data_IF_552890319073
#
_entry.id   IF_552890319073
#
_cell.length_a   1.000
_cell.length_b   1.000
_cell.length_c   1.000
_cell.angle_alpha   90.00
_cell.angle_beta   90.00
_cell.angle_gamma   90.00
#
_symmetry.space_group_name_H-M   'P 1'
#
loop_
_entity.id
_entity.type
_entity.pdbx_description
1 polymer ?
#
# COMPACT_ATOMS: atom_id res chain seq x y z
N UNK A 1 -69.68 17.05 -5.05
CA UNK A 1 -69.46 15.74 -4.62
C UNK A 1 -68.05 15.54 -4.24
N UNK A 2 -68.06 15.04 -3.04
CA UNK A 2 -66.36 15.09 -2.16
C UNK A 2 -66.14 13.63 -2.14
N UNK A 3 -65.18 13.17 -3.46
CA UNK A 3 -64.24 11.93 -3.54
C UNK A 3 -64.05 11.48 -2.30
N UNK A 4 -64.44 10.95 -1.47
CA UNK A 4 -64.09 10.51 -0.31
C UNK A 4 -63.16 8.58 -0.76
N UNK A 5 -61.61 8.87 -0.59
CA UNK A 5 -60.92 7.58 -0.81
C UNK A 5 -61.29 6.62 0.26
N UNK A 6 -61.06 5.50 -0.41
CA UNK A 6 -61.70 4.19 -0.04
C UNK A 6 -60.34 4.33 1.27
N UNK A 7 -60.25 3.11 2.52
CA UNK A 7 -59.21 3.07 3.04
C UNK A 7 -58.12 2.44 2.62
N UNK A 8 -57.96 1.71 1.67
CA UNK A 8 -56.83 1.22 0.61
C UNK A 8 -56.09 1.84 -0.07
N UNK A 9 -57.11 2.83 -0.85
CA UNK A 9 -56.67 4.11 -1.57
C UNK A 9 -55.96 5.04 -0.55
N UNK A 10 -56.29 5.33 0.49
CA UNK A 10 -55.15 5.84 1.50
C UNK A 10 -54.38 5.86 1.75
N UNK A 11 -54.30 4.26 2.14
CA UNK A 11 -53.31 3.80 2.75
C UNK A 11 -52.31 3.64 1.79
N UNK A 12 -52.45 3.47 0.29
CA UNK A 12 -51.48 3.56 -1.02
C UNK A 12 -50.98 4.96 -1.40
N UNK A 13 -51.71 5.48 -1.03
CA UNK A 13 -51.35 7.25 -1.10
C UNK A 13 -50.29 7.38 -0.18
N UNK A 14 -50.50 6.86 1.57
CA UNK A 14 -49.55 6.90 2.23
C UNK A 14 -48.18 6.35 2.41
N UNK A 15 -48.75 5.47 1.89
CA UNK A 15 -47.11 4.46 1.44
C UNK A 15 -46.58 5.18 -0.32
N UNK A 16 -47.23 5.87 -0.98
CA UNK A 16 -46.46 6.93 -2.41
C UNK A 16 -45.79 8.31 -1.39
N UNK A 17 -46.16 8.52 -0.43
CA UNK A 17 -45.93 9.60 -0.02
C UNK A 17 -44.63 9.34 0.77
N UNK A 18 -44.35 8.36 1.72
CA UNK A 18 -43.15 7.65 2.16
C UNK A 18 -42.17 7.46 1.06
N UNK A 19 -42.60 6.67 0.22
CA UNK A 19 -41.42 6.16 -0.75
C UNK A 19 -41.12 7.51 -1.24
N UNK A 20 -41.72 8.43 -1.65
CA UNK A 20 -41.04 9.69 -2.52
C UNK A 20 -40.34 10.30 -1.25
N UNK A 21 -40.73 10.46 0.03
CA UNK A 21 -40.16 11.43 1.03
C UNK A 21 -38.47 10.32 1.29
N UNK A 22 -38.69 8.83 1.21
CA UNK A 22 -37.37 8.41 1.35
C UNK A 22 -36.22 8.78 -0.03
N UNK A 23 -36.98 8.49 -1.33
CA UNK A 23 -36.14 8.71 -2.25
C UNK A 23 -35.85 10.21 -2.25
N UNK A 24 -36.40 10.92 -1.29
CA UNK A 24 -35.92 12.43 -2.12
C UNK A 24 -34.84 12.60 -0.97
N UNK A 25 -34.71 11.89 0.10
CA UNK A 25 -33.77 12.08 0.85
C UNK A 25 -32.88 11.19 0.96
N UNK A 26 -32.63 9.96 0.12
CA UNK A 26 -31.74 9.22 -0.48
C UNK A 26 -31.17 9.60 -1.37
N UNK A 27 -31.72 10.41 -2.06
CA UNK A 27 -31.03 11.48 -3.38
C UNK A 27 -30.47 12.48 -2.94
N UNK A 28 -30.69 13.13 -1.87
CA UNK A 28 -30.27 14.23 -0.98
C UNK A 28 -28.92 13.90 -0.44
N UNK A 29 -29.04 12.69 -0.05
CA UNK A 29 -27.55 11.76 0.71
C UNK A 29 -27.08 11.38 -0.60
N UNK A 30 -27.51 10.83 -1.08
CA UNK A 30 -26.88 10.40 -2.68
C UNK A 30 -25.70 11.55 -3.32
N UNK A 31 -25.90 12.93 -3.02
CA UNK A 31 -25.50 14.13 -3.81
C UNK A 31 -24.39 14.56 -2.76
N UNK A 32 -24.37 13.94 -1.72
CA UNK A 32 -23.02 13.95 -1.22
C UNK A 32 -22.01 12.92 -1.04
N UNK A 33 -22.08 12.02 -1.79
CA UNK A 33 -21.24 11.16 -2.20
C UNK A 33 -20.21 11.62 -2.93
N UNK A 34 -18.86 11.25 -2.67
CA UNK A 34 -17.93 11.60 -3.49
C UNK A 34 -17.33 10.64 -3.97
N UNK A 35 -17.25 9.84 -5.18
CA UNK A 35 -16.10 8.73 -5.87
C UNK A 35 -15.04 9.39 -6.42
N UNK A 36 -14.10 8.63 -5.66
CA UNK A 36 -12.68 9.13 -6.15
C UNK A 36 -11.79 8.04 -6.43
N UNK A 37 -11.38 7.62 -7.61
CA UNK A 37 -10.71 6.94 -8.21
C UNK A 37 -9.09 7.01 -8.04
N UNK A 38 -8.60 6.20 -7.53
CA UNK A 38 -6.81 6.07 -7.98
C UNK A 38 -6.39 5.09 -9.06
N UNK A 39 -5.71 5.77 -9.90
CA UNK A 39 -5.04 4.69 -10.81
C UNK A 39 -3.60 5.57 -10.93
N UNK A 40 -3.00 4.56 -11.54
CA UNK A 40 -1.36 4.29 -11.61
C UNK A 40 -1.34 2.96 -11.67
N UNK A 41 0.31 3.03 -12.05
CA UNK A 41 1.05 2.02 -12.10
C UNK A 41 1.26 0.93 -10.72
N UNK A 42 1.96 -0.19 -10.56
CA UNK A 42 2.60 -0.51 -8.99
C UNK A 42 3.54 0.37 -9.01
N UNK A 43 3.60 0.48 -7.99
CA UNK A 43 4.52 1.47 -6.87
C UNK A 43 4.17 3.22 -7.09
N UNK A 44 3.01 3.73 -7.42
CA UNK A 44 3.15 4.83 -7.52
C UNK A 44 2.34 5.95 -6.46
N UNK A 45 2.36 5.05 -5.55
CA UNK A 45 1.86 5.83 -4.21
C UNK A 45 0.29 5.78 -3.85
N UNK A 46 -0.69 5.18 -4.98
CA UNK A 46 -1.79 5.04 -4.51
C UNK A 46 -2.08 4.61 -3.24
N UNK A 47 -1.65 3.66 -2.55
CA UNK A 47 -1.80 2.86 -1.21
C UNK A 47 -1.27 3.60 -0.44
N UNK A 48 -0.63 4.51 -0.59
CA UNK A 48 0.41 5.72 0.50
C UNK A 48 -1.06 7.09 0.56
N UNK A 49 -1.61 7.09 -0.70
CA UNK A 49 -2.69 7.98 -0.63
C UNK A 49 -3.65 7.56 0.57
N UNK A 50 -4.34 6.10 0.30
CA UNK A 50 -5.10 6.14 1.22
C UNK A 50 -4.62 5.65 2.79
N UNK A 51 -3.51 5.27 2.93
CA UNK A 51 -3.16 5.53 4.36
C UNK A 51 -2.96 7.01 4.92
N UNK A 52 -3.02 8.18 4.09
CA UNK A 52 -2.35 9.19 4.38
C UNK A 52 -3.87 10.11 4.77
N UNK A 53 -4.97 9.67 3.94
CA UNK A 53 -6.28 10.30 4.34
C UNK A 53 -7.11 9.38 5.57
N UNK A 54 -6.58 8.20 5.90
CA UNK A 54 -6.82 7.66 7.41
C UNK A 54 -6.25 8.38 8.53
N UNK A 55 -4.68 8.63 8.33
CA UNK A 55 -4.37 9.29 9.39
C UNK A 55 -4.78 10.88 9.27
N UNK A 56 -5.42 11.68 8.07
CA UNK A 56 -5.72 13.11 8.28
C UNK A 56 -7.42 13.23 8.95
N UNK A 57 -7.99 11.88 8.72
CA UNK A 57 -9.65 12.15 8.79
C UNK A 57 -10.36 11.06 9.44
N UNK A 58 -9.57 10.04 9.93
CA UNK A 58 -9.88 8.39 10.56
C UNK A 58 -9.09 8.47 11.89
N UNK A 59 -8.22 9.70 12.47
CA UNK A 59 -7.26 9.53 13.97
C UNK A 59 -6.48 8.78 13.67
N UNK A 60 -5.70 8.17 12.50
CA UNK A 60 -4.56 7.15 12.40
C UNK A 60 -4.67 5.70 12.38
N UNK A 61 -3.67 5.21 12.64
CA UNK A 61 -4.23 3.80 12.95
C UNK A 61 -4.29 3.02 13.95
N UNK A 62 -5.58 2.16 14.17
CA UNK A 62 -6.31 1.62 15.22
C UNK A 62 -4.95 0.64 15.95
N UNK A 63 -4.79 0.47 17.21
CA UNK A 63 -4.13 -0.61 17.86
C UNK A 63 -3.89 -2.57 16.92
N UNK A 64 -4.96 -2.49 16.50
CA UNK A 64 -5.52 -3.59 15.50
C UNK A 64 -4.67 -3.46 14.35
N UNK A 65 -4.85 -2.56 13.33
CA UNK A 65 -4.02 -2.11 12.46
C UNK A 65 -2.75 -2.12 12.48
N UNK A 66 -1.84 -1.67 13.91
CA UNK A 66 -0.40 -1.40 14.09
C UNK A 66 0.16 -2.63 14.13
N UNK A 67 -1.02 -4.29 15.06
CA UNK A 67 -0.60 -5.21 15.10
C UNK A 67 -0.60 -6.22 13.58
N UNK A 68 -1.47 -5.74 12.75
CA UNK A 68 -1.76 -6.14 11.26
C UNK A 68 -0.19 -5.81 10.55
N UNK A 69 0.00 -4.52 10.54
CA UNK A 69 1.38 -3.80 9.88
C UNK A 69 2.73 -4.33 9.92
N UNK A 70 3.14 -4.87 11.57
CA UNK A 70 3.84 -4.78 12.18
C UNK A 70 5.04 -6.51 11.39
N UNK A 71 4.13 -7.56 10.63
CA UNK A 71 4.75 -8.62 10.11
C UNK A 71 4.97 -7.87 8.68
N UNK A 72 4.33 -6.90 8.43
CA UNK A 72 4.35 -6.09 6.90
C UNK A 72 5.78 -5.33 6.81
N UNK A 73 6.41 -5.02 8.14
CA UNK A 73 7.48 -4.23 7.92
C UNK A 73 8.52 -4.80 8.45
N UNK A 74 7.98 -6.13 8.92
CA UNK A 74 9.47 -7.04 9.14
C UNK A 74 10.01 -7.89 7.66
N UNK A 75 8.88 -8.26 7.29
CA UNK A 75 8.89 -8.18 5.65
C UNK A 75 9.99 -7.50 4.64
N UNK A 76 9.16 -6.08 4.62
CA UNK A 76 9.73 -5.51 3.94
C UNK A 76 10.58 -4.66 4.77
N UNK A 77 11.76 -5.15 5.75
CA UNK A 77 13.25 -4.92 6.02
C UNK A 77 13.94 -5.88 5.67
N UNK A 78 13.48 -7.17 5.74
CA UNK A 78 14.49 -8.07 5.61
C UNK A 78 14.04 -8.32 3.54
N UNK A 79 13.13 -8.38 3.27
CA UNK A 79 12.97 -8.09 1.64
C UNK A 79 14.63 -7.46 0.65
N UNK A 80 13.89 -5.98 1.55
CA UNK A 80 14.94 -4.91 1.16
C UNK A 80 16.73 -5.32 0.91
N UNK A 81 17.10 -6.09 2.20
CA UNK A 81 17.87 -6.23 1.91
C UNK A 81 18.75 -7.57 1.70
N UNK A 82 17.24 -8.65 1.21
CA UNK A 82 17.82 -9.21 -0.21
C UNK A 82 17.65 -9.02 -1.12
N UNK A 83 16.84 -7.84 -1.80
CA UNK A 83 17.05 -7.23 -3.00
C UNK A 83 18.56 -6.75 -3.24
N UNK A 84 19.10 -6.00 -2.10
CA UNK A 84 20.39 -5.84 -1.97
C UNK A 84 21.48 -6.58 -2.68
N UNK A 85 21.30 -7.84 -1.80
CA UNK A 85 22.06 -9.05 -1.60
C UNK A 85 22.29 -9.82 -3.11
N UNK A 86 21.02 -9.92 -3.72
CA UNK A 86 20.67 -10.91 -5.19
C UNK A 86 21.69 -9.64 -5.84
N UNK A 87 21.47 -8.00 -5.60
CA UNK A 87 21.23 -7.92 -6.85
C UNK A 87 23.09 -7.27 -6.59
N UNK A 88 23.89 -8.16 -5.81
CA UNK A 88 25.22 -7.44 -5.21
C UNK A 88 26.36 -9.04 -6.62
N UNK A 89 25.66 -10.00 -6.84
CA UNK A 89 25.95 -10.96 -8.44
C UNK A 89 25.82 -10.37 -9.41
N UNK A 90 24.34 -9.69 -9.27
CA UNK A 90 24.60 -9.20 -11.11
C UNK A 90 25.03 -7.86 -11.54
N UNK A 91 25.60 -7.24 -10.36
CA UNK A 91 26.58 -5.96 -10.56
C UNK A 91 28.20 -6.31 -10.39
N UNK A 92 27.98 -7.91 -9.57
CA UNK A 92 29.29 -7.55 -9.84
C UNK A 92 30.14 -7.44 -8.68
N UNK A 93 29.70 -6.93 -7.84
CA UNK A 93 30.32 -6.51 -5.87
C UNK A 93 30.45 -7.18 -5.25
N UNK A 94 31.43 -7.34 -4.61
CA UNK A 94 32.37 -8.26 -3.63
C UNK A 94 31.87 -7.53 -2.24
N UNK A 95 31.49 -8.54 -1.04
CA UNK A 95 31.59 -7.97 0.38
C UNK A 95 32.64 -7.44 1.05
N UNK A 96 32.71 -6.56 1.41
CA UNK A 96 33.91 -5.65 1.76
C UNK A 96 34.67 -6.75 3.10
N UNK A 97 33.77 -7.50 3.80
CA UNK A 97 34.37 -8.70 4.37
C UNK A 97 33.78 -10.11 3.92
N UNK A 98 34.51 -11.09 3.81
CA UNK A 98 34.02 -12.34 3.19
C UNK A 98 32.95 -13.44 4.26
N UNK A 99 33.13 -13.52 5.32
CA UNK A 99 31.82 -13.71 6.15
C UNK A 99 30.76 -13.05 5.99
N UNK A 100 30.51 -12.19 5.26
CA UNK A 100 28.96 -11.32 4.87
C UNK A 100 28.60 -12.09 4.26
N UNK A 101 29.05 -13.64 3.50
CA UNK A 101 28.69 -14.47 2.73
C UNK A 101 27.64 -15.35 3.40
N UNK A 102 27.90 -15.64 4.83
CA UNK A 102 27.29 -16.31 5.81
C UNK A 102 25.72 -15.95 6.20
N UNK A 103 26.35 -14.52 6.49
CA UNK A 103 24.91 -13.36 6.93
C UNK A 103 23.94 -13.27 5.47
N UNK A 104 24.75 -13.61 4.61
CA UNK A 104 23.73 -12.94 3.30
C UNK A 104 22.67 -13.83 3.16
N UNK A 105 23.40 -15.30 3.09
CA UNK A 105 22.86 -16.54 3.61
C UNK A 105 21.79 -16.75 3.90
N UNK A 106 21.92 -16.84 5.42
CA UNK A 106 21.01 -16.78 6.21
C UNK A 106 19.83 -15.67 6.06
N UNK A 107 19.64 -14.62 5.57
CA UNK A 107 18.95 -13.18 5.36
C UNK A 107 18.14 -14.28 4.02
N UNK A 108 18.67 -14.74 3.03
CA UNK A 108 18.34 -15.13 1.82
C UNK A 108 17.63 -16.45 2.30
N UNK A 109 17.97 -16.96 2.86
CA UNK A 109 16.95 -18.75 3.66
C UNK A 109 15.60 -18.54 4.45
N UNK A 110 15.88 -17.18 4.97
CA UNK A 110 14.31 -16.59 5.71
C UNK A 110 13.75 -16.47 4.98
N UNK A 111 14.00 -15.30 3.86
CA UNK A 111 12.92 -14.73 2.69
C UNK A 111 12.28 -15.75 1.77
N UNK A 112 13.39 -17.05 1.57
CA UNK A 112 13.04 -18.59 0.67
C UNK A 112 11.53 -19.03 1.23
N UNK A 113 12.29 -19.07 2.44
CA UNK A 113 10.87 -19.83 3.27
C UNK A 113 9.96 -19.37 3.94
N UNK A 114 9.67 -18.09 3.75
CA UNK A 114 8.55 -17.58 3.66
C UNK A 114 8.43 -16.83 5.37
N UNK A 115 9.84 -16.81 6.54
CA UNK A 115 9.26 -16.91 7.48
C UNK A 115 9.51 -14.95 7.48
N UNK A 116 9.80 -14.35 6.44
CA UNK A 116 10.25 -13.06 6.44
C UNK A 116 8.99 -11.97 7.55
N UNK A 117 7.97 -12.50 7.57
CA UNK A 117 7.22 -12.01 8.95
C UNK A 117 7.26 -12.11 10.31
N UNK A 118 8.04 -12.99 10.65
CA UNK A 118 7.87 -13.08 11.97
C UNK A 118 9.08 -12.36 12.30
N UNK A 119 8.86 -11.85 14.10
CA UNK A 119 10.41 -10.86 14.69
C UNK A 119 11.50 -11.62 14.33
N UNK A 120 12.57 -10.87 13.99
CA UNK A 120 14.12 -11.19 13.71
C UNK A 120 14.44 -11.93 15.05
N UNK A 121 15.07 -13.15 14.83
CA UNK A 121 15.68 -13.64 16.12
C UNK A 121 17.30 -13.11 16.00
N UNK A 122 17.78 -13.28 17.65
CA UNK A 122 18.91 -12.31 17.67
C UNK A 122 20.02 -12.45 16.43
N UNK A 123 20.37 -13.43 16.17
CA UNK A 123 21.46 -13.89 15.24
C UNK A 123 20.80 -12.94 13.80
N UNK A 124 19.74 -13.52 13.18
CA UNK A 124 19.45 -12.87 12.24
C UNK A 124 19.37 -11.14 12.42
N UNK A 125 19.02 -10.84 13.07
CA UNK A 125 19.08 -9.14 13.22
C UNK A 125 20.90 -8.83 13.56
N UNK A 126 21.78 -9.23 14.06
CA UNK A 126 22.55 -9.25 14.23
C UNK A 126 23.44 -8.88 13.20
N UNK A 127 23.09 -10.45 11.97
CA UNK A 127 23.36 -10.82 10.72
C UNK A 127 22.85 -9.86 9.74
N UNK A 128 21.81 -8.72 9.48
CA UNK A 128 21.32 -8.12 9.08
C UNK A 128 22.20 -6.84 9.37
N UNK A 129 22.73 -6.28 10.37
CA UNK A 129 22.83 -5.24 10.45
C UNK A 129 24.48 -5.15 10.39
N UNK A 130 25.52 -6.43 10.77
CA UNK A 130 26.58 -6.54 9.72
C UNK A 130 26.58 -6.16 8.52
N UNK A 131 25.62 -7.20 7.85
CA UNK A 131 25.21 -6.89 6.08
C UNK A 131 25.01 -5.29 6.24
N UNK A 132 24.32 -4.94 6.71
CA UNK A 132 24.26 -3.29 6.39
C UNK A 132 25.22 -2.16 6.87
N UNK A 133 25.96 -2.32 7.18
CA UNK A 133 27.43 -2.02 7.49
C UNK A 133 28.54 -2.37 6.98
N UNK A 134 28.07 -3.14 5.73
CA UNK A 134 29.30 -3.79 4.97
C UNK A 134 29.13 -2.74 3.72
N UNK A 135 30.81 -2.34 3.61
CA UNK A 135 30.75 -1.70 2.39
C UNK A 135 30.72 -1.97 0.76
N UNK A 136 30.79 -3.42 0.66
CA UNK A 136 30.01 -3.74 -0.61
C UNK A 136 28.42 -3.79 -0.97
N UNK A 137 27.75 -4.15 0.53
CA UNK A 137 26.14 -3.73 0.64
C UNK A 137 25.88 -2.47 0.48
N UNK A 138 26.60 -1.48 0.89
CA UNK A 138 26.88 0.10 0.93
C UNK A 138 27.03 0.55 -0.76
N UNK A 139 27.84 -0.37 -1.16
CA UNK A 139 28.29 0.10 -2.66
C UNK A 139 27.25 -0.07 -3.76
N UNK A 140 26.42 -1.57 -3.61
CA UNK A 140 25.38 -1.84 -4.01
C UNK A 140 24.14 -1.13 -3.88
N UNK A 141 23.79 -0.63 -2.64
CA UNK A 141 22.65 0.07 -1.89
C UNK A 141 22.58 1.66 -3.41
N UNK A 142 24.30 1.98 -3.40
CA UNK A 142 24.01 3.81 -3.76
C UNK A 142 24.00 2.92 -5.71
N UNK A 143 24.25 1.89 -5.84
CA UNK A 143 23.57 1.56 -7.37
C UNK A 143 22.05 0.72 -7.42
N UNK A 144 21.37 1.49 -6.08
CA UNK A 144 20.02 0.78 -6.64
C UNK A 144 19.05 1.35 -7.64
N UNK A 145 19.36 1.89 -8.80
CA UNK A 145 19.01 2.00 -9.78
C UNK A 145 19.50 1.35 -11.03
N UNK A 146 20.12 0.56 -10.73
CA UNK A 146 20.42 -0.58 -11.53
C UNK A 146 19.58 -1.63 -11.44
N UNK A 147 18.50 -1.80 -10.28
CA UNK A 147 17.85 -3.03 -9.89
C UNK A 147 16.68 -2.47 -9.02
N UNK A 148 15.80 -3.55 -9.03
CA UNK A 148 14.71 -3.28 -8.30
C UNK A 148 14.29 -2.97 -6.70
N UNK A 149 14.68 -2.05 -6.29
CA UNK A 149 14.39 -1.64 -4.29
C UNK A 149 13.67 -0.91 -3.90
N UNK A 150 12.69 -1.88 -2.86
CA UNK A 150 11.85 -0.59 -1.84
C UNK A 150 12.30 1.10 -2.12
N UNK A 151 11.78 2.13 -2.25
CA UNK A 151 12.33 2.81 -1.79
C UNK A 151 12.25 3.31 -0.44
N UNK A 152 11.50 2.63 0.28
CA UNK A 152 11.84 2.67 1.75
C UNK A 152 12.73 1.93 2.57
N UNK A 153 13.55 1.03 1.44
CA UNK A 153 14.81 0.75 1.91
C UNK A 153 15.51 0.87 3.17
N UNK A 154 16.05 1.88 2.64
CA UNK A 154 16.94 2.94 3.58
C UNK A 154 16.44 3.20 5.20
N UNK A 155 15.48 3.75 5.03
CA UNK A 155 14.59 3.96 6.15
C UNK A 155 14.44 2.86 7.08
N UNK A 156 13.87 1.71 6.65
CA UNK A 156 13.85 0.34 7.33
C UNK A 156 15.13 -0.09 7.88
N UNK A 157 16.34 0.04 6.91
CA UNK A 157 17.59 -0.60 7.46
C UNK A 157 18.19 0.11 8.79
N UNK A 158 18.20 1.63 8.59
CA UNK A 158 18.46 2.25 8.91
C UNK A 158 18.16 2.67 10.48
N UNK A 159 17.08 1.59 10.49
CA UNK A 159 15.96 1.36 12.02
C UNK A 159 16.07 -0.23 12.52
N UNK A 160 16.89 -0.72 11.99
CA UNK A 160 16.92 -1.92 12.15
C UNK A 160 17.48 -2.73 13.56
N UNK A 161 17.38 -1.43 14.44
CA UNK A 161 18.04 -1.59 16.31
C UNK A 161 16.37 -1.35 16.66
N UNK A 162 15.73 -0.62 16.17
CA UNK A 162 14.17 -0.20 16.46
C UNK A 162 13.51 -1.36 16.22
N UNK A 163 13.50 -1.73 15.08
CA UNK A 163 12.26 -2.50 14.56
C UNK A 163 12.70 -4.11 15.20
N UNK A 164 14.18 -4.40 15.21
CA UNK A 164 14.44 -5.28 15.77
C UNK A 164 14.13 -6.15 17.40
N UNK A 165 13.74 -4.72 18.09
CA UNK A 165 13.34 -4.34 19.81
C UNK A 165 12.37 -5.78 19.85
N UNK A 166 13.08 -6.37 20.71
CA UNK A 166 11.34 -7.28 21.52
C UNK A 166 9.86 -6.48 21.81
N UNK A 167 9.81 -5.35 22.31
CA UNK A 167 8.70 -4.46 22.04
C UNK A 167 8.35 -3.53 21.02
N UNK A 168 9.16 -3.95 20.22
CA UNK A 168 8.82 -2.79 18.44
C UNK A 168 7.25 -3.00 18.36
N UNK A 169 6.49 -1.93 18.42
CA UNK A 169 5.56 -1.54 17.50
C UNK A 169 5.52 -0.31 16.73
N UNK A 170 5.18 -0.94 15.36
CA UNK A 170 5.31 0.06 14.29
C UNK A 170 4.94 1.81 14.53
N UNK A 171 5.69 2.81 14.14
CA UNK A 171 4.74 4.09 14.55
C UNK A 171 3.82 4.29 13.19
N UNK A 172 3.40 5.15 12.88
CA UNK A 172 2.50 5.87 11.78
C UNK A 172 3.69 6.06 10.39
N UNK A 173 4.81 5.94 10.96
CA UNK A 173 5.36 6.37 9.38
C UNK A 173 5.54 5.25 8.82
N UNK A 174 6.45 4.04 10.11
CA UNK A 174 6.54 2.65 9.50
C UNK A 174 5.28 2.07 8.35
N UNK A 175 4.07 2.05 9.12
CA UNK A 175 2.87 1.79 8.29
C UNK A 175 2.57 2.60 7.37
N UNK A 176 3.33 4.04 6.94
CA UNK A 176 3.04 4.79 5.77
C UNK A 176 4.08 4.01 4.80
N UNK A 177 5.34 4.16 5.19
CA UNK A 177 6.02 3.63 4.24
C UNK A 177 6.25 1.84 3.95
N UNK A 178 5.30 1.25 4.60
CA UNK A 178 5.07 -0.21 4.24
C UNK A 178 4.53 -0.50 2.77
N UNK A 179 5.29 -1.66 2.17
CA UNK A 179 4.59 -1.88 0.46
C UNK A 179 3.88 -3.07 0.41
N UNK A 180 2.38 -3.11 0.33
CA UNK A 180 1.63 -4.34 0.39
C UNK A 180 1.64 -4.05 -0.58
N UNK A 181 1.39 -5.63 -2.18
CA UNK A 181 0.76 -5.39 -3.33
C UNK A 181 -0.86 -5.51 -2.72
N UNK A 182 -1.65 -4.67 -3.37
CA UNK A 182 -2.32 -4.21 -3.72
C UNK A 182 -3.08 -5.31 -4.88
N UNK A 183 -4.18 -6.33 -4.09
CA UNK A 183 -4.83 -6.93 -5.03
C UNK A 183 -6.33 -6.89 -5.09
N UNK A 184 -7.05 -6.74 -5.98
CA UNK A 184 -8.05 -6.27 -6.20
C UNK A 184 -8.68 -4.71 -5.99
N UNK A 185 -9.92 -4.51 -6.01
CA UNK A 185 -9.97 -2.96 -4.91
C UNK A 185 -10.17 -2.74 -3.76
N UNK A 186 -9.55 -1.97 -3.28
CA UNK A 186 -10.09 -1.73 -1.76
C UNK A 186 -10.55 -0.30 -1.86
N UNK A 187 -12.05 -0.09 -1.05
CA UNK A 187 -12.82 1.05 -0.79
C UNK A 187 -12.30 1.33 0.48
N UNK A 188 -12.25 2.86 0.82
CA UNK A 188 -12.12 3.50 1.90
C UNK A 188 -12.77 4.70 1.99
N UNK A 189 -13.71 4.98 3.26
CA UNK A 189 -14.87 5.81 3.36
C UNK A 189 -13.86 6.65 4.41
N UNK A 190 -14.27 8.11 4.16
CA UNK A 190 -14.06 9.35 4.92
C UNK A 190 -14.89 10.34 4.66
N UNK A 191 -14.96 11.16 5.51
CA UNK A 191 -16.06 12.63 5.68
C UNK A 191 -15.36 13.49 6.19
N UNK A 192 -15.70 14.47 5.14
CA UNK A 192 -14.87 15.75 5.55
C UNK A 192 -15.92 16.89 4.50
N UNK A 193 -15.77 18.23 5.51
CA UNK A 193 -17.17 19.40 4.91
C UNK A 193 -18.67 18.86 4.73
N UNK A 194 -18.97 17.73 5.51
CA UNK A 194 -20.41 17.23 5.22
C UNK A 194 -20.37 16.50 3.63
N UNK A 195 -18.97 16.18 3.09
CA UNK A 195 -19.39 15.22 1.89
C UNK A 195 -18.86 13.80 2.48
N UNK A 196 -19.60 12.76 2.06
CA UNK A 196 -18.97 11.18 2.09
C UNK A 196 -17.95 11.16 1.22
N UNK A 197 -16.40 10.47 1.45
CA UNK A 197 -15.81 10.66 0.18
C UNK A 197 -15.67 8.96 0.33
N UNK A 198 -15.62 8.65 -1.05
CA UNK A 198 -15.20 6.97 -1.43
C UNK A 198 -14.33 6.92 -2.41
N UNK A 199 -13.34 6.33 -1.36
CA UNK A 199 -11.91 6.32 -2.33
C UNK A 199 -11.62 4.82 -2.66
N UNK A 200 -11.49 4.61 -4.02
CA UNK A 200 -11.32 3.22 -4.62
C UNK A 200 -9.47 3.10 -4.66
N UNK A 201 -8.61 2.47 -4.34
CA UNK A 201 -8.06 1.75 -4.18
C UNK A 201 -7.93 0.89 -5.16
N UNK A 202 -7.09 0.62 -6.73
CA UNK A 202 -7.13 -0.32 -7.35
C UNK A 202 -5.41 -1.11 -7.86
N UNK A 203 -5.35 -2.46 -7.97
CA UNK A 203 -4.02 -3.03 -8.43
C UNK A 203 -3.59 -1.76 -9.16
N UNK A 204 -1.94 -1.86 -9.50
CA UNK A 204 -1.90 -0.71 -10.53
C UNK A 204 -0.55 -2.20 -11.53
N UNK A 205 -1.19 -2.95 -11.14
CA UNK A 205 -0.06 -4.05 -12.32
C UNK A 205 -0.89 -4.45 -13.02
N UNK A 206 -0.62 -4.74 -14.10
CA UNK A 206 -0.82 -5.05 -15.15
C UNK A 206 -2.21 -5.93 -15.34
N UNK A 207 -1.37 -7.37 -14.51
CA UNK A 207 -3.02 -7.95 -14.40
C UNK A 207 -4.07 -7.91 -13.82
N UNK A 208 -3.73 -6.32 -12.74
CA UNK A 208 -4.97 -5.78 -12.06
C UNK A 208 -5.56 -4.97 -12.63
N UNK A 209 -5.42 -4.48 -14.10
CA UNK A 209 -6.00 -3.17 -14.84
C UNK A 209 -7.21 -3.80 -15.24
N UNK A 210 -7.47 -5.09 -15.85
CA UNK A 210 -8.31 -5.28 -15.74
C UNK A 210 -9.59 -5.24 -15.04
N UNK A 211 -9.69 -5.49 -13.91
CA UNK A 211 -10.32 -4.76 -12.64
C UNK A 211 -10.85 -3.46 -12.74
N UNK A 212 -10.30 -3.02 -13.26
CA UNK A 212 -10.83 -1.19 -13.06
C UNK A 212 -12.21 -0.65 -13.92
N UNK A 213 -11.99 -1.58 -15.10
CA UNK A 213 -13.53 -1.30 -15.74
C UNK A 213 -14.91 -1.17 -14.80
N UNK A 214 -14.75 -2.49 -13.64
CA UNK A 214 -15.93 -2.08 -12.51
C UNK A 214 -15.98 -0.68 -11.97
N UNK A 215 -14.66 -0.07 -11.88
CA UNK A 215 -14.70 0.90 -10.70
C UNK A 215 -15.30 2.44 -11.71
N UNK A 216 -15.63 2.59 -12.80
CA UNK A 216 -15.91 3.53 -13.74
C UNK A 216 -16.74 4.13 -13.55
N UNK A 217 -17.96 3.41 -13.39
CA UNK A 217 -19.48 3.72 -12.60
C UNK A 217 -19.87 4.74 -11.90
N UNK A 218 -20.32 5.87 -11.75
CA UNK A 218 -20.85 6.95 -11.38
C UNK A 218 -18.88 7.46 -10.18
N UNK A 219 -18.31 7.83 -11.43
CA UNK A 219 -16.71 8.19 -10.47
C UNK A 219 -17.50 9.58 -11.09
N UNK A 220 -16.95 10.55 -9.52
CA UNK A 220 -17.02 11.88 -9.62
C UNK A 220 -15.86 12.46 -9.74
N UNK A 221 -14.51 12.28 -9.56
CA UNK A 221 -12.72 12.64 -10.04
C UNK A 221 -11.75 11.28 -10.03
N UNK A 222 -11.49 11.17 -10.99
CA UNK A 222 -9.66 10.17 -11.34
C UNK A 222 -9.07 10.81 -10.63
N UNK A 223 -8.13 10.40 -9.52
CA UNK A 223 -6.41 10.97 -9.17
C UNK A 223 -5.83 10.02 -9.59
N UNK A 224 -4.75 10.36 -10.64
CA UNK A 224 -3.85 9.93 -11.54
C UNK A 224 -2.47 9.71 -11.25
N UNK A 225 -2.21 8.69 -10.46
CA UNK A 225 -0.51 8.73 -9.31
C UNK A 225 0.51 8.90 -10.43
N UNK A 226 1.27 9.37 -10.01
CA UNK A 226 2.94 9.05 -10.99
C UNK A 226 3.78 9.05 -10.21
N UNK A 227 4.81 7.81 -10.35
CA UNK A 227 6.24 8.25 -9.26
C UNK A 227 7.01 8.84 -10.21
N UNK A 228 7.20 9.87 -9.90
CA UNK A 228 8.34 10.68 -10.35
C UNK A 228 10.03 9.94 -10.49
N UNK A 229 9.93 9.06 -9.35
CA UNK A 229 11.19 8.55 -9.13
C UNK A 229 11.77 7.35 -10.34
N UNK A 230 10.53 6.94 -10.57
CA UNK A 230 10.94 5.84 -11.90
C UNK A 230 10.83 6.37 -13.03
N UNK A 231 11.13 7.31 -13.66
CA UNK A 231 11.21 8.30 -14.88
C UNK A 231 12.11 7.58 -15.60
N UNK A 232 13.55 6.75 -15.25
CA UNK A 232 14.87 6.45 -15.39
C UNK A 232 14.50 4.71 -15.28
N UNK A 233 13.46 4.12 -14.70
CA UNK A 233 13.61 3.10 -14.12
C UNK A 233 12.51 2.15 -15.06
N UNK A 234 12.92 0.87 -15.06
CA UNK A 234 11.89 -0.15 -16.18
C UNK A 234 10.97 -1.26 -15.30
N UNK A 235 9.89 -1.27 -16.11
CA UNK A 235 8.70 -1.75 -15.41
C UNK A 235 9.16 -2.88 -14.83
N UNK A 236 8.92 -3.59 -13.03
CA UNK A 236 9.12 -4.51 -12.99
C UNK A 236 8.54 -6.28 -13.94
N UNK A 237 7.56 -5.79 -14.47
CA UNK A 237 5.96 -6.40 -15.41
C UNK A 237 7.00 -6.37 -16.94
N UNK A 238 7.69 -5.54 -17.24
CA UNK A 238 7.96 -5.28 -18.70
C UNK A 238 9.37 -4.38 -18.83
N UNK A 239 10.53 -5.26 -18.84
CA UNK A 239 12.01 -4.53 -18.85
C UNK A 239 12.25 -3.81 -20.05
N UNK A 240 11.34 -3.38 -21.10
CA UNK A 240 11.71 -3.04 -21.94
C UNK A 240 10.92 -1.78 -22.23
N UNK A 241 10.44 -1.96 -20.86
CA UNK A 241 8.81 -0.51 -21.08
C UNK A 241 9.37 0.65 -20.03
N UNK A 242 10.11 2.14 -20.16
CA UNK A 242 10.04 2.62 -18.83
C UNK A 242 8.51 2.74 -18.52
N UNK A 243 8.58 2.95 -16.80
CA UNK A 243 7.81 3.27 -15.67
C UNK A 243 7.01 4.53 -16.72
N UNK A 244 8.01 5.36 -16.71
CA UNK A 244 7.42 7.04 -17.11
C UNK A 244 6.39 6.97 -18.37
N UNK A 245 6.50 6.04 -19.38
CA UNK A 245 5.49 5.93 -20.53
C UNK A 245 4.62 5.52 -20.29
N UNK A 246 4.01 4.58 -19.40
CA UNK A 246 2.53 4.05 -19.20
C UNK A 246 1.83 5.04 -18.32
#
# INVERSE_FOLDING_TARGET
MGCTLSAEERAALERSKAIEKNLKEDGISAAKDVKLLLLGAGESGKSTIVKQMKIIHEDGFSGEDVKQYKPVVYSNTIQSLAAIVRAMDTLGVEYGDKERKTDSKMVCDVVSRMEDTEPFSAELLSAMMRLWGDSGIQECFNRSREYQLNDSAKYYLDSLDRIGAGDYQPTEQDILRTRVKTTGIVETHFTFKNLHFRLFDVGGQRSERKKWIHCFEDVTAIIFCVALSGYDQVLHEDETTVSYLK
#
